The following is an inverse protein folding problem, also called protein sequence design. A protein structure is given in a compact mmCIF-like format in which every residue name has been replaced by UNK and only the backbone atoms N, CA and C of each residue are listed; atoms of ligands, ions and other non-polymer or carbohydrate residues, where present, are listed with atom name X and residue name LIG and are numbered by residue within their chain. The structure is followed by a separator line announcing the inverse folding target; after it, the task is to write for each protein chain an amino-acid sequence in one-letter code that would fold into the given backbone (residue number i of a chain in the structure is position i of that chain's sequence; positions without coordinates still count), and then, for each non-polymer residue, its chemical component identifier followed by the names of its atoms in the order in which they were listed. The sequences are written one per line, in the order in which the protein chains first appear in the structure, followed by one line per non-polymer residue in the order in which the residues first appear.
data_IF_188528380159
#
_entry.id   IF_188528380159
#
_cell.length_a   1.000
_cell.length_b   1.000
_cell.length_c   1.000
_cell.angle_alpha   90.00
_cell.angle_beta   90.00
_cell.angle_gamma   90.00
#
_symmetry.space_group_name_H-M   'P 1'
#
loop_
_entity.id
_entity.type
_entity.pdbx_description
1 polymer ?
#
# COMPACT_ATOMS: atom_id res chain seq x y z
N UNK A 1 4.45 -0.97 -19.44
CA UNK A 1 3.88 -0.47 -17.97
C UNK A 1 3.79 -1.78 -17.35
N UNK A 2 4.85 -1.79 -15.92
CA UNK A 2 5.42 -3.13 -15.63
C UNK A 2 3.78 -3.91 -15.42
N UNK A 3 3.59 -5.31 -15.51
CA UNK A 3 2.05 -5.36 -15.23
C UNK A 3 1.71 -5.73 -13.84
N UNK A 4 2.80 -6.16 -13.21
CA UNK A 4 2.77 -6.12 -11.58
C UNK A 4 3.09 -4.88 -10.45
N UNK A 5 3.52 -4.04 -11.54
CA UNK A 5 3.31 -2.41 -10.42
C UNK A 5 2.15 -2.01 -10.63
N UNK A 6 1.18 -2.04 -11.85
CA UNK A 6 -0.08 -1.74 -12.26
C UNK A 6 -0.93 -2.48 -11.38
N UNK A 7 -1.07 -4.00 -11.17
CA UNK A 7 -1.69 -4.77 -10.35
C UNK A 7 -2.12 -3.97 -9.04
N UNK A 8 -0.81 -3.93 -8.42
CA UNK A 8 -0.54 -3.26 -6.85
C UNK A 8 -1.09 -1.91 -6.95
N UNK A 9 -1.20 -1.07 -7.64
CA UNK A 9 -1.20 0.25 -8.18
C UNK A 9 -2.53 0.58 -8.22
N UNK A 10 -2.86 0.33 -9.16
CA UNK A 10 -4.20 1.14 -10.04
C UNK A 10 -5.53 0.79 -9.30
N UNK A 11 -5.96 1.44 -8.80
CA UNK A 11 -7.68 1.31 -8.22
C UNK A 11 -8.72 0.60 -8.47
N UNK A 12 -8.46 0.14 -9.89
CA UNK A 12 -9.45 -1.04 -11.25
C UNK A 12 -8.76 -1.03 -11.55
N UNK A 13 -9.29 -2.52 -12.14
CA UNK A 13 -8.64 -3.73 -12.59
C UNK A 13 -9.66 -4.01 -14.16
N UNK A 14 -9.28 -4.46 -15.02
CA UNK A 14 -10.13 -4.99 -16.09
C UNK A 14 -9.80 -6.52 -16.34
N UNK A 15 -10.83 -6.62 -16.25
CA UNK A 15 -10.90 -8.56 -16.18
C UNK A 15 -11.70 -9.03 -17.48
N UNK A 16 -11.22 -9.83 -18.00
CA UNK A 16 -11.50 -10.83 -19.51
C UNK A 16 -11.73 -12.17 -18.74
N UNK A 17 -12.46 -12.28 -18.15
CA UNK A 17 -13.02 -13.80 -18.32
C UNK A 17 -12.99 -14.20 -19.11
N UNK A 18 -12.95 -16.21 -19.35
CA UNK A 18 -13.52 -16.40 -20.60
C UNK A 18 -15.32 -16.88 -21.08
N UNK A 19 -15.60 -16.66 -21.88
CA UNK A 19 -16.76 -16.89 -22.13
C UNK A 19 -17.99 -15.75 -21.67
N UNK A 20 -17.22 -14.41 -20.80
CA UNK A 20 -17.82 -13.35 -20.60
C UNK A 20 -17.61 -11.99 -21.03
N UNK A 21 -18.46 -11.05 -20.65
CA UNK A 21 -18.27 -9.44 -21.08
C UNK A 21 -17.02 -9.00 -20.28
N UNK A 22 -16.15 -8.46 -21.00
CA UNK A 22 -15.28 -7.98 -20.32
C UNK A 22 -15.78 -6.24 -18.93
N UNK A 23 -15.40 -6.68 -18.16
CA UNK A 23 -15.82 -5.81 -17.29
C UNK A 23 -14.93 -5.15 -16.20
N UNK A 24 -14.82 -3.94 -15.85
CA UNK A 24 -13.98 -3.25 -15.09
C UNK A 24 -14.84 -3.70 -13.80
N UNK A 25 -13.62 -3.77 -12.49
CA UNK A 25 -14.25 -3.93 -11.34
C UNK A 25 -12.75 -2.79 -10.22
N UNK A 26 -13.28 -2.56 -9.21
CA UNK A 26 -12.16 -1.89 -8.12
C UNK A 26 -11.10 -2.81 -7.75
N UNK A 27 -10.04 -2.59 -7.56
CA UNK A 27 -8.99 -3.21 -7.21
C UNK A 27 -8.66 -3.76 -5.90
N UNK A 28 -8.93 -4.72 -4.99
CA UNK A 28 -9.03 -4.85 -3.54
C UNK A 28 -7.81 -6.34 -3.81
N UNK A 29 -7.20 -6.14 -4.08
CA UNK A 29 -6.08 -7.37 -4.06
C UNK A 29 -4.91 -6.56 -3.23
N UNK A 30 -4.44 -7.85 -2.78
CA UNK A 30 -3.15 -7.88 -1.32
C UNK A 30 -2.45 -9.31 -2.11
N UNK A 31 -0.80 -9.07 -2.78
CA UNK A 31 -0.53 -10.40 -3.19
C UNK A 31 0.68 -10.66 -2.19
N UNK A 32 0.47 -11.70 -2.30
CA UNK A 32 1.51 -12.86 -1.29
C UNK A 32 2.32 -13.71 -2.70
N UNK A 33 3.56 -13.20 -2.39
CA UNK A 33 4.50 -14.18 -3.48
C UNK A 33 5.38 -14.86 -2.89
N UNK A 34 5.61 -16.16 -3.03
CA UNK A 34 6.50 -17.25 -1.91
C UNK A 34 7.26 -17.87 -3.47
N UNK A 35 8.63 -17.82 -3.43
CA UNK A 35 9.66 -18.25 -4.88
C UNK A 35 10.64 -18.74 -3.60
N UNK A 36 11.72 -19.75 -4.52
CA UNK A 36 13.13 -20.42 -4.16
C UNK A 36 13.69 -19.76 -4.92
N UNK A 37 13.23 -18.76 -6.10
CA UNK A 37 14.28 -18.12 -6.88
C UNK A 37 14.84 -16.89 -6.13
N UNK A 38 16.24 -16.73 -6.34
CA UNK A 38 17.18 -15.64 -5.64
C UNK A 38 16.79 -14.54 -5.99
N UNK A 39 16.45 -14.30 -7.30
CA UNK A 39 16.05 -13.15 -8.24
C UNK A 39 14.45 -13.22 -8.63
N UNK A 40 13.68 -13.16 -7.79
CA UNK A 40 12.05 -13.33 -8.18
C UNK A 40 11.51 -11.90 -9.21
N UNK A 41 11.87 -10.88 -8.13
CA UNK A 41 11.58 -9.61 -9.02
C UNK A 41 12.61 -8.68 -9.23
N UNK A 42 12.88 -7.78 -10.17
CA UNK A 42 13.63 -6.55 -9.94
C UNK A 42 12.94 -5.39 -8.92
N UNK A 43 13.85 -5.13 -8.09
CA UNK A 43 13.02 -4.02 -6.81
C UNK A 43 13.93 -2.61 -7.04
N UNK A 44 13.18 -1.62 -7.26
CA UNK A 44 14.03 -0.13 -7.47
C UNK A 44 14.25 0.30 -6.46
N UNK A 45 15.22 1.32 -5.89
CA UNK A 45 15.87 1.93 -4.86
C UNK A 45 14.79 2.42 -4.34
N UNK A 46 14.11 3.07 -4.96
CA UNK A 46 13.05 4.20 -4.22
C UNK A 46 11.75 2.86 -4.21
N UNK A 47 11.55 1.74 -4.55
CA UNK A 47 10.12 1.23 -4.70
C UNK A 47 9.52 1.04 -3.09
N UNK A 48 8.49 1.65 -2.59
CA UNK A 48 7.57 1.01 -1.82
C UNK A 48 6.78 0.14 -1.57
N UNK A 49 6.72 -0.64 -2.77
CA UNK A 49 5.57 -1.95 -2.89
C UNK A 49 6.00 -3.06 -2.35
N UNK A 50 6.72 -3.54 -2.00
CA UNK A 50 7.20 -4.73 -1.78
C UNK A 50 7.74 -4.71 -0.06
N UNK A 51 7.62 -5.97 0.41
CA UNK A 51 8.32 -6.33 1.78
C UNK A 51 8.37 -7.63 1.06
N UNK A 52 10.28 -7.77 1.65
CA UNK A 52 11.00 -9.29 1.10
C UNK A 52 11.27 -10.11 2.32
N UNK A 53 10.85 -11.03 2.98
CA UNK A 53 11.03 -11.96 4.11
C UNK A 53 12.39 -12.87 2.99
N UNK A 54 13.64 -13.03 3.57
CA UNK A 54 14.39 -14.67 3.57
C UNK A 54 13.84 -15.28 4.51
N UNK A 55 13.19 -16.36 3.74
CA UNK A 55 13.44 -17.79 5.00
C UNK A 55 15.04 -18.34 5.02
N UNK A 56 15.52 -18.68 6.26
CA UNK A 56 16.45 -19.50 6.26
C UNK A 56 15.71 -20.85 6.33
N UNK A 57 16.99 -21.76 5.21
CA UNK A 57 16.69 -23.14 5.27
C UNK A 57 16.62 -24.22 6.53
N UNK A 58 17.04 -23.59 7.84
CA UNK A 58 16.97 -24.04 9.06
C UNK A 58 15.75 -24.90 9.09
N UNK A 59 14.75 -24.80 8.75
CA UNK A 59 13.56 -25.86 9.18
C UNK A 59 13.44 -26.16 8.06
N UNK A 60 14.07 -27.01 6.90
CA UNK A 60 13.40 -27.33 5.64
C UNK A 60 12.87 -28.11 6.00
N UNK A 61 11.91 -28.92 5.82
CA UNK A 61 11.40 -30.58 6.07
C UNK A 61 11.23 -30.60 7.20
N UNK A 62 11.34 -29.24 7.98
CA UNK A 62 10.88 -29.52 9.89
C UNK A 62 9.41 -29.94 9.98
N UNK A 63 8.82 -31.09 9.77
CA UNK A 63 7.56 -31.26 10.05
C UNK A 63 7.17 -31.15 11.51
N UNK A 64 7.98 -31.40 12.50
CA UNK A 64 7.40 -31.03 13.98
C UNK A 64 7.04 -29.24 13.95
N UNK A 65 7.96 -28.31 13.23
CA UNK A 65 8.30 -27.25 13.34
C UNK A 65 6.80 -26.87 12.84
N UNK A 66 6.43 -26.87 11.75
CA UNK A 66 5.74 -26.76 10.63
C UNK A 66 3.92 -26.93 11.66
N UNK A 67 4.20 -27.84 11.98
CA UNK A 67 2.85 -28.42 12.63
C UNK A 67 2.56 -27.78 13.88
N UNK A 68 3.20 -27.50 14.73
CA UNK A 68 3.25 -26.50 16.22
C UNK A 68 2.81 -25.14 15.36
N UNK A 69 3.30 -24.82 14.36
CA UNK A 69 3.69 -23.44 13.97
C UNK A 69 1.68 -23.19 13.56
N UNK A 70 1.61 -24.03 12.58
CA UNK A 70 0.28 -24.37 11.82
C UNK A 70 -1.04 -24.18 13.20
N UNK A 71 -0.70 -25.07 13.91
CA UNK A 71 -1.59 -25.05 15.48
C UNK A 71 -1.81 -23.60 15.79
N UNK A 72 -0.61 -22.85 16.25
CA UNK A 72 -0.75 -22.05 16.71
C UNK A 72 -1.45 -20.74 16.12
N UNK A 73 -1.13 -20.88 14.54
CA UNK A 73 -1.83 -19.69 13.01
C UNK A 73 -3.23 -20.14 13.44
N UNK A 74 -4.05 -21.45 13.61
CA UNK A 74 -5.01 -21.68 13.79
C UNK A 74 -5.97 -21.40 15.12
N UNK A 75 -5.05 -21.24 15.89
CA UNK A 75 -5.59 -20.73 17.28
C UNK A 75 -6.81 -19.37 17.02
N UNK A 76 -7.73 -19.71 17.56
CA UNK A 76 -8.84 -18.88 17.71
C UNK A 76 -8.26 -17.46 18.30
N UNK A 77 -9.20 -16.65 17.34
CA UNK A 77 -8.15 -15.19 17.42
C UNK A 77 -7.50 -14.48 16.64
N UNK A 78 -6.66 -15.84 16.51
CA UNK A 78 -5.25 -14.94 16.02
C UNK A 78 -5.66 -14.95 14.61
N UNK A 79 -6.42 -14.65 13.61
CA UNK A 79 -7.06 -14.59 12.45
C UNK A 79 -7.47 -12.74 12.64
N UNK A 80 -8.40 -12.74 13.78
CA UNK A 80 -9.04 -11.51 13.88
C UNK A 80 -8.11 -10.50 14.48
N UNK A 81 -7.22 -10.55 15.54
CA UNK A 81 -6.32 -9.77 15.98
C UNK A 81 -5.50 -9.30 15.15
N UNK A 82 -4.63 -10.22 13.62
CA UNK A 82 -4.41 -9.76 12.60
C UNK A 82 -5.06 -8.85 11.65
N UNK A 83 -6.20 -9.15 11.43
CA UNK A 83 -7.12 -8.33 10.73
C UNK A 83 -7.38 -7.20 11.25
N UNK A 84 -7.31 -6.63 12.72
CA UNK A 84 -7.75 -6.30 13.42
C UNK A 84 -6.55 -4.97 14.05
N UNK A 85 -5.03 -5.09 13.93
CA UNK A 85 -3.98 -5.00 13.34
C UNK A 85 -3.95 -3.93 12.16
N UNK A 86 -4.07 -4.98 11.22
CA UNK A 86 -4.09 -4.19 9.45
C UNK A 86 -5.05 -3.06 9.33
N UNK A 87 -5.97 -3.59 10.00
CA UNK A 87 -7.42 -1.98 10.10
C UNK A 87 -6.56 -0.73 10.35
N UNK A 88 -6.14 -0.95 11.45
CA UNK A 88 -5.52 0.50 12.53
C UNK A 88 -5.09 0.76 11.70
N UNK A 89 -3.50 0.15 10.91
CA UNK A 89 -2.37 0.75 9.97
C UNK A 89 -3.26 1.25 9.21
N UNK A 90 -3.88 0.72 8.64
CA UNK A 90 -4.76 1.36 7.13
C UNK A 90 -5.35 2.75 7.57
N UNK A 91 -5.89 3.25 8.72
CA UNK A 91 -6.44 4.37 9.55
C UNK A 91 -5.32 5.32 9.91
N UNK A 92 -5.09 4.55 10.62
CA UNK A 92 -3.02 5.34 10.47
C UNK A 92 -2.59 6.05 9.62
N UNK A 93 -2.25 5.41 8.17
CA UNK A 93 -2.06 5.67 7.19
C UNK A 93 -2.69 6.70 6.33
N UNK A 94 -4.00 6.15 6.63
CA UNK A 94 -5.11 7.77 6.08
C UNK A 94 -4.72 9.12 7.20
N UNK A 95 -4.85 8.94 8.18
CA UNK A 95 -4.86 9.68 8.67
C UNK A 95 -3.60 10.88 8.99
N UNK A 96 -2.92 10.05 8.54
CA UNK A 96 -1.14 10.49 8.48
C UNK A 96 -1.27 11.74 7.32
N UNK A 97 -2.06 11.20 6.00
CA UNK A 97 -2.08 11.65 4.97
C UNK A 97 -3.15 12.62 4.82
N UNK A 98 -3.94 12.87 5.52
CA UNK A 98 -5.14 13.75 5.50
C UNK A 98 -4.28 14.89 6.37
N UNK A 99 -3.87 14.49 7.26
CA UNK A 99 -2.81 15.70 8.18
C UNK A 99 -1.99 16.63 7.29
N UNK A 100 -1.64 15.66 6.45
CA UNK A 100 -0.45 16.45 5.32
C UNK A 100 -0.82 16.84 4.44
N UNK A 101 -1.74 17.09 3.74
CA UNK A 101 -2.87 17.43 3.14
C UNK A 101 -3.47 19.31 3.83
N UNK A 102 -3.59 18.65 5.00
CA UNK A 102 -4.17 20.10 5.82
C UNK A 102 -2.78 20.86 5.97
N UNK A 103 -1.94 20.35 6.58
CA UNK A 103 -0.62 21.45 6.13
C UNK A 103 -0.23 22.18 5.11
N UNK A 104 -0.61 21.62 3.91
CA UNK A 104 -0.21 21.80 2.65
C UNK A 104 -1.04 22.69 2.21
N UNK A 105 -2.16 22.84 2.73
CA UNK A 105 -3.66 24.02 2.53
C UNK A 105 -3.12 25.02 3.03
N UNK A 106 -2.90 24.92 4.39
CA UNK A 106 -2.76 26.12 5.32
C UNK A 106 -1.13 26.58 5.04
N UNK A 107 -0.17 26.26 4.42
CA UNK A 107 0.72 27.32 3.84
C UNK A 107 0.49 27.62 2.62
N UNK A 108 -0.45 27.44 1.74
CA UNK A 108 -0.72 27.96 0.47
C UNK A 108 -1.59 29.04 0.80
N UNK A 109 -2.73 29.12 1.87
CA UNK A 109 -3.21 30.00 2.11
C UNK A 109 -2.48 31.36 2.94
N UNK A 110 -1.57 31.04 3.58
CA UNK A 110 -0.46 32.30 4.31
C UNK A 110 0.17 32.73 2.80
N UNK A 111 0.83 31.87 1.56
CA UNK A 111 1.19 32.58 0.99
C UNK A 111 0.94 33.41 0.09
N UNK A 112 -1.01 33.42 0.04
CA UNK A 112 -1.60 34.11 -0.70
C UNK A 112 -2.39 35.66 -0.36
N UNK A 113 -2.04 35.69 1.09
CA UNK A 113 -2.37 36.60 1.83
C UNK A 113 -1.05 37.51 1.80
N UNK A 114 0.19 37.14 1.81
CA UNK A 114 1.58 38.09 1.77
C UNK A 114 1.69 38.58 0.10
N UNK A 115 0.74 37.70 -0.69
CA UNK A 115 1.12 38.19 -2.02
C UNK A 115 -0.12 39.41 -2.57
N UNK A 116 -1.23 39.58 -1.70
CA UNK A 116 -2.32 40.76 -2.07
C UNK A 116 -2.17 41.74 -1.26
N UNK A 117 -0.88 42.30 -0.47
CA UNK A 117 -0.70 43.62 0.46
C UNK A 117 0.11 44.17 -0.86
N UNK A 118 0.90 43.95 -1.77
CA UNK A 118 1.59 44.27 -3.04
C UNK A 118 1.47 44.86 -3.98
N UNK A 119 -0.18 44.76 -4.19
CA UNK A 119 -0.40 45.35 -5.17
C UNK A 119 -1.77 46.50 -5.28
N UNK A 120 -1.87 46.83 -3.65
CA UNK A 120 -2.79 48.33 -3.68
C UNK A 120 -2.05 49.73 -4.34
N UNK A 121 -1.27 50.26 -4.52
CA UNK A 121 -0.49 51.48 -4.77
C UNK A 121 -0.09 51.62 -6.60
N UNK A 122 -0.94 51.60 -7.38
CA UNK A 122 -0.60 52.75 -8.67
C UNK A 122 -1.88 52.99 -8.97
N UNK A 123 -2.72 53.73 -8.46
CA UNK A 123 -3.94 54.80 -9.19
C UNK A 123 -4.01 55.94 -8.83
N UNK A 124 -3.51 56.69 -10.10
CA UNK A 124 -3.96 58.02 -10.04
C UNK A 124 -2.33 59.18 -9.94
N UNK A 125 -1.70 59.32 -11.32
CA UNK A 125 -2.32 60.68 -12.04
C UNK A 125 -1.39 61.03 -12.80
#
# INVERSE_FOLDING_TARGET
MDALKSIITDDSIRINEKNQPRRTSENVMNLIMVTNNDFPIKIEANDRRYVVCRCKAVHRDDVEYFTSLSNEIQAIGIKDSFHSQRRKRIQLEHLIHNSIIEEDQDINEDVNEDANEGNIEQINF
#
